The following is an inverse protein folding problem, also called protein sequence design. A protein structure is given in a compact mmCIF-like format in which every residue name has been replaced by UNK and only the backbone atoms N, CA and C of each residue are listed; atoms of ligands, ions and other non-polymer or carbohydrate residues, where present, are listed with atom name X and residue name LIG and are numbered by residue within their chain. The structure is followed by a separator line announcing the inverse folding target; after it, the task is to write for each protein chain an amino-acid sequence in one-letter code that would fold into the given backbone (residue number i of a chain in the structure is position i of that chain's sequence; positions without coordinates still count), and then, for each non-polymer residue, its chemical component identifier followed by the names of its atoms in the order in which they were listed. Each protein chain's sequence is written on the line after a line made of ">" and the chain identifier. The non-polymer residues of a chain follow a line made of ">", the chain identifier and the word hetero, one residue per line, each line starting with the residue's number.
data_IF_897658993962
#
_entry.id   IF_897658993962
#
_cell.length_a   1.000
_cell.length_b   1.000
_cell.length_c   1.000
_cell.angle_alpha   90.00
_cell.angle_beta   90.00
_cell.angle_gamma   90.00
#
_symmetry.space_group_name_H-M   'P 1'
#
loop_
_entity.id
_entity.type
_entity.pdbx_description
1 polymer ?
#
# COMPACT_ATOMS: atom_id res chain seq x y z
N UNK A 1 -32.94 -17.57 24.12
CA UNK A 1 -31.46 -17.53 25.39
C UNK A 1 -31.23 -18.90 24.76
N UNK A 2 -31.58 -20.28 24.43
CA UNK A 2 -30.60 -21.14 24.29
C UNK A 2 -29.79 -21.33 23.16
N UNK A 3 -30.15 -20.22 21.84
CA UNK A 3 -29.54 -20.38 20.81
C UNK A 3 -27.76 -18.62 20.96
N UNK A 4 -28.22 -18.55 22.02
CA UNK A 4 -26.97 -17.35 22.43
C UNK A 4 -25.69 -17.81 22.76
N UNK A 5 -26.03 -18.82 23.97
CA UNK A 5 -25.71 -19.72 24.98
C UNK A 5 -25.05 -21.06 23.75
N UNK A 6 -25.70 -21.55 22.78
CA UNK A 6 -24.31 -22.43 21.89
C UNK A 6 -23.69 -21.60 20.98
N UNK A 7 -23.83 -20.46 20.87
CA UNK A 7 -23.00 -19.40 19.63
C UNK A 7 -21.79 -19.53 20.78
N UNK A 8 -21.98 -19.08 21.85
CA UNK A 8 -21.14 -18.41 22.77
C UNK A 8 -19.97 -19.60 23.11
N UNK A 9 -20.62 -21.08 23.37
CA UNK A 9 -20.16 -22.04 23.32
C UNK A 9 -19.38 -22.44 22.06
N UNK A 10 -19.15 -22.28 21.18
CA UNK A 10 -18.86 -22.80 19.71
C UNK A 10 -17.74 -21.40 19.46
N UNK A 11 -17.83 -20.20 19.39
CA UNK A 11 -16.61 -18.88 19.88
C UNK A 11 -15.54 -20.07 20.99
N UNK A 12 -15.87 -20.71 22.10
CA UNK A 12 -14.86 -20.42 23.12
C UNK A 12 -14.40 -21.94 22.55
N UNK A 13 -14.46 -22.91 21.68
CA UNK A 13 -14.27 -24.23 21.61
C UNK A 13 -13.12 -23.81 20.56
N UNK A 14 -13.63 -22.92 19.65
CA UNK A 14 -12.69 -22.82 18.10
C UNK A 14 -11.84 -21.39 19.14
N UNK A 15 -11.67 -20.55 20.06
CA UNK A 15 -10.74 -20.12 20.94
C UNK A 15 -9.85 -20.89 21.51
N UNK A 16 -10.57 -22.05 21.83
CA UNK A 16 -9.28 -22.66 22.56
C UNK A 16 -8.42 -23.85 21.42
N UNK A 17 -9.28 -24.13 20.39
CA UNK A 17 -8.92 -24.69 18.95
C UNK A 17 -7.62 -23.91 18.34
N UNK A 18 -7.91 -22.93 18.11
CA UNK A 18 -6.48 -21.56 17.52
C UNK A 18 -5.88 -21.51 18.78
N UNK A 19 -5.82 -21.58 19.88
CA UNK A 19 -4.59 -21.88 20.60
C UNK A 19 -3.71 -22.96 21.18
N UNK A 20 -4.65 -23.52 21.17
CA UNK A 20 -3.70 -25.19 20.96
C UNK A 20 -3.11 -25.40 19.59
N UNK A 21 -3.41 -25.02 18.78
CA UNK A 21 -3.16 -24.65 17.44
C UNK A 21 -1.91 -24.23 17.36
N UNK A 22 -1.83 -22.81 17.40
CA UNK A 22 -0.73 -22.18 17.88
C UNK A 22 0.41 -22.38 18.99
N UNK A 23 -0.06 -22.69 20.16
CA UNK A 23 0.97 -23.59 21.02
C UNK A 23 1.58 -24.69 20.50
N UNK A 24 1.00 -25.55 19.28
CA UNK A 24 1.57 -26.65 18.53
C UNK A 24 2.62 -26.15 17.30
N UNK A 25 2.12 -25.00 16.97
CA UNK A 25 2.84 -24.12 15.72
C UNK A 25 4.08 -24.19 16.45
N UNK A 26 4.23 -23.22 17.69
CA UNK A 26 5.26 -22.32 18.37
C UNK A 26 5.97 -23.40 18.62
N UNK A 27 5.85 -24.72 18.75
CA UNK A 27 6.56 -25.99 19.36
C UNK A 27 7.42 -26.35 18.14
N UNK A 28 7.02 -26.29 16.87
CA UNK A 28 7.11 -26.72 15.66
C UNK A 28 8.55 -25.56 15.06
N UNK A 29 7.88 -24.61 15.46
CA UNK A 29 8.87 -23.32 15.14
C UNK A 29 9.95 -23.67 15.78
N UNK A 30 10.01 -23.65 17.12
CA UNK A 30 11.50 -23.56 18.35
C UNK A 30 12.12 -24.75 17.45
N UNK A 31 11.31 -25.97 17.58
CA UNK A 31 11.99 -27.14 17.09
C UNK A 31 12.65 -27.46 15.61
N UNK A 32 12.26 -26.32 14.61
CA UNK A 32 13.04 -26.07 13.52
C UNK A 32 14.26 -25.16 13.24
N UNK A 33 14.32 -23.98 14.52
CA UNK A 33 15.39 -23.15 14.73
C UNK A 33 16.28 -23.90 15.40
N UNK A 34 15.74 -24.83 15.74
CA UNK A 34 17.60 -25.70 16.96
C UNK A 34 18.24 -26.62 15.57
N UNK A 35 17.50 -27.28 14.46
CA UNK A 35 17.78 -27.73 13.08
C UNK A 35 18.69 -26.83 12.38
N UNK A 36 18.13 -25.39 12.70
CA UNK A 36 18.49 -24.60 11.46
C UNK A 36 20.24 -24.07 11.57
N UNK A 37 20.68 -24.13 10.40
CA UNK A 37 22.07 -24.20 10.21
C UNK A 37 22.71 -22.83 9.89
N UNK A 38 24.16 -22.25 10.00
CA UNK A 38 24.01 -20.85 10.11
C UNK A 38 24.23 -20.31 8.77
N UNK A 39 24.45 -21.04 7.94
CA UNK A 39 24.03 -20.69 6.69
C UNK A 39 22.60 -20.93 5.95
N UNK A 40 21.56 -21.57 6.39
CA UNK A 40 20.14 -21.29 6.22
C UNK A 40 19.14 -20.27 7.16
N UNK A 41 20.11 -19.63 8.21
CA UNK A 41 19.77 -18.39 9.23
C UNK A 41 19.94 -17.35 8.25
N UNK A 42 21.29 -17.47 7.69
CA UNK A 42 21.62 -16.39 6.67
C UNK A 42 20.72 -15.97 6.07
N UNK A 43 20.89 -16.99 4.90
CA UNK A 43 19.56 -17.04 4.09
C UNK A 43 17.83 -16.05 4.66
N UNK A 44 17.55 -16.89 5.83
CA UNK A 44 16.52 -16.25 5.70
C UNK A 44 16.50 -15.04 6.26
N UNK A 45 17.33 -14.39 7.01
CA UNK A 45 17.57 -13.23 7.52
C UNK A 45 17.59 -12.18 6.06
N UNK A 46 18.89 -12.38 5.30
CA UNK A 46 19.59 -11.76 4.50
C UNK A 46 18.40 -12.05 2.99
N UNK A 47 18.02 -12.74 2.91
CA UNK A 47 17.12 -12.65 1.73
C UNK A 47 16.37 -12.65 1.47
N UNK A 48 15.31 -13.76 2.75
CA UNK A 48 13.81 -13.79 2.89
C UNK A 48 12.80 -12.79 3.71
N UNK A 49 13.78 -12.13 4.49
CA UNK A 49 13.46 -11.14 5.29
C UNK A 49 13.73 -9.89 5.15
N UNK A 50 15.13 -9.40 4.87
CA UNK A 50 15.50 -8.07 4.76
C UNK A 50 15.57 -7.62 2.97
N UNK A 51 16.15 -8.69 2.03
CA UNK A 51 15.66 -8.44 0.56
C UNK A 51 14.65 -8.13 0.95
N UNK A 52 13.39 -9.19 1.04
CA UNK A 52 12.05 -9.11 0.71
C UNK A 52 11.27 -7.70 1.34
N UNK A 53 11.71 -7.39 2.67
CA UNK A 53 11.38 -6.14 3.19
C UNK A 53 11.85 -4.69 2.46
N UNK A 54 12.98 -4.95 2.38
CA UNK A 54 13.78 -3.90 1.44
C UNK A 54 13.15 -3.19 -0.08
N UNK A 55 13.05 -4.34 -0.53
CA UNK A 55 12.45 -4.63 -2.36
C UNK A 55 10.85 -3.88 -2.09
N UNK A 56 10.32 -4.48 -0.98
CA UNK A 56 8.51 -3.68 -0.40
C UNK A 56 8.73 -2.63 -0.50
N UNK A 57 9.93 -1.79 0.37
CA UNK A 57 9.38 -0.34 0.95
C UNK A 57 10.19 0.06 -0.74
N UNK A 58 10.88 -0.40 -1.15
CA UNK A 58 11.91 0.96 -2.15
C UNK A 58 10.31 0.85 -3.43
N UNK A 59 9.93 -0.29 -3.57
CA UNK A 59 8.78 -0.15 -4.23
C UNK A 59 7.34 0.67 -4.17
N UNK A 60 7.33 0.49 -2.63
CA UNK A 60 6.01 1.43 -2.19
C UNK A 60 6.84 3.08 -2.01
N UNK A 61 8.11 3.12 -1.60
CA UNK A 61 8.23 4.53 -1.98
C UNK A 61 8.24 4.67 -3.89
N UNK A 62 8.32 4.39 -4.68
CA UNK A 62 8.54 4.74 -5.83
C UNK A 62 7.01 4.57 -6.44
N UNK A 63 6.09 4.15 -6.05
CA UNK A 63 5.31 4.34 -6.09
C UNK A 63 4.01 5.62 -5.53
N UNK A 64 4.72 5.75 -4.31
CA UNK A 64 4.11 6.99 -3.63
C UNK A 64 4.89 8.40 -4.08
N UNK A 65 6.27 8.18 -4.82
CA UNK A 65 6.84 9.34 -5.77
C UNK A 65 6.20 9.65 -7.01
N UNK A 66 5.55 8.72 -7.68
CA UNK A 66 4.68 8.93 -8.87
C UNK A 66 3.52 9.48 -8.82
N UNK A 67 2.66 9.36 -7.78
CA UNK A 67 1.76 9.29 -7.44
C UNK A 67 1.53 11.11 -7.10
N UNK A 68 2.60 11.49 -5.93
CA UNK A 68 3.28 12.94 -5.78
C UNK A 68 2.84 13.59 -7.12
N UNK A 69 4.13 13.04 -7.76
CA UNK A 69 4.58 13.50 -9.44
C UNK A 69 3.39 14.25 -9.58
N UNK A 70 2.51 12.94 -10.38
CA UNK A 70 0.83 13.08 -11.32
C UNK A 70 0.15 13.98 -10.50
N UNK A 71 0.18 13.92 -9.38
CA UNK A 71 -0.82 15.01 -8.43
C UNK A 71 -0.63 16.40 -8.90
N UNK A 72 0.67 16.65 -8.65
CA UNK A 72 1.58 18.23 -9.21
C UNK A 72 1.17 18.38 -10.82
N UNK A 73 1.77 17.39 -11.39
CA UNK A 73 1.56 17.91 -12.71
C UNK A 73 -0.30 17.89 -12.74
N UNK A 74 -1.37 17.44 -12.36
CA UNK A 74 -2.64 17.83 -12.45
C UNK A 74 -3.11 19.04 -11.96
N UNK A 75 -2.36 19.29 -11.25
CA UNK A 75 -2.54 20.56 -10.13
C UNK A 75 -2.00 21.88 -10.87
N UNK A 76 -0.82 21.66 -11.95
CA UNK A 76 0.04 22.58 -12.28
C UNK A 76 -1.06 23.19 -13.67
N UNK A 77 -1.17 21.69 -14.40
CA UNK A 77 -2.51 21.33 -15.77
C UNK A 77 -4.37 22.38 -15.30
N UNK A 78 -4.55 22.09 -14.27
CA UNK A 78 -5.74 22.85 -13.43
C UNK A 78 -5.63 24.23 -14.21
N UNK A 79 -4.96 24.60 -12.49
CA UNK A 79 -4.09 26.12 -12.57
C UNK A 79 -4.06 26.82 -13.46
N UNK A 80 -3.46 26.68 -14.67
CA UNK A 80 -3.02 27.23 -15.71
C UNK A 80 -4.20 27.08 -16.78
N UNK A 81 -4.86 26.35 -16.82
CA UNK A 81 -6.26 26.02 -18.26
C UNK A 81 -7.34 27.02 -17.93
N UNK A 82 -7.23 28.00 -17.05
CA UNK A 82 -8.30 29.21 -16.92
C UNK A 82 -7.15 30.56 -17.20
N UNK A 83 -6.32 30.73 -16.63
CA UNK A 83 -5.51 31.88 -17.57
C UNK A 83 -5.17 31.65 -18.77
N UNK A 84 -4.81 30.70 -19.72
CA UNK A 84 -4.64 30.12 -20.53
C UNK A 84 -5.78 30.22 -21.48
N UNK A 85 -6.82 29.84 -20.91
CA UNK A 85 -8.38 30.01 -21.59
C UNK A 85 -9.01 31.58 -21.99
N UNK A 86 -8.22 32.66 -20.64
CA UNK A 86 -8.91 34.13 -20.59
C UNK A 86 -7.51 34.37 -21.83
N UNK A 87 -6.20 34.28 -21.63
CA UNK A 87 -5.62 35.30 -22.69
C UNK A 87 -5.61 34.62 -24.40
N UNK A 88 -6.99 33.62 -24.62
CA UNK A 88 -6.69 33.49 -25.87
C UNK A 88 -8.11 33.87 -26.39
N UNK A 89 -9.30 33.83 -25.17
CA UNK A 89 -10.29 34.67 -25.63
C UNK A 89 -10.07 36.39 -25.79
N UNK A 90 -9.01 37.20 -25.36
CA UNK A 90 -8.90 38.42 -25.18
C UNK A 90 -8.07 38.36 -26.89
N UNK A 91 -6.98 37.62 -27.13
CA UNK A 91 -6.71 37.65 -28.22
C UNK A 91 -7.70 37.50 -29.43
N UNK A 92 -8.19 36.37 -29.58
CA UNK A 92 -9.69 36.32 -30.57
C UNK A 92 -10.22 37.96 -30.62
N UNK A 93 -10.58 38.34 -29.41
CA UNK A 93 -11.36 39.94 -29.26
C UNK A 93 -10.66 40.67 -29.82
N UNK A 94 -9.59 40.85 -29.68
CA UNK A 94 -8.55 41.87 -30.40
C UNK A 94 -8.45 41.98 -31.67
N UNK A 95 -8.39 40.74 -32.35
CA UNK A 95 -8.19 40.41 -33.79
C UNK A 95 -9.50 40.69 -34.41
N UNK A 96 -10.49 40.55 -34.00
CA UNK A 96 -11.93 40.87 -34.25
C UNK A 96 -11.93 42.37 -34.33
N UNK A 97 -11.83 43.05 -33.30
CA UNK A 97 -11.51 44.40 -33.43
C UNK A 97 -10.79 44.94 -34.52
N UNK A 98 -9.84 44.73 -34.72
CA UNK A 98 -8.70 44.86 -35.95
C UNK A 98 -9.36 44.89 -37.18
N UNK A 99 -10.17 43.50 -37.44
CA UNK A 99 -10.91 43.26 -38.62
C UNK A 99 -11.95 44.34 -39.03
N UNK A 100 -12.77 44.84 -37.63
CA UNK A 100 -13.81 45.38 -38.34
C UNK A 100 -13.65 46.73 -38.15
N UNK A 101 -12.84 47.56 -37.76
CA UNK A 101 -12.31 49.07 -38.18
C UNK A 101 -11.33 49.40 -39.56
#
# INVERSE_FOLDING_TARGET
>A
MKKGIALSNKESDAKAAVKSAEEALYTKVVEKYRSLSEDEVKTLVVDDKWAASLCSDIKSELDRVSQRFTGRIKELSDRYETPFRRSRQRSKHSAQRWMNT
#
